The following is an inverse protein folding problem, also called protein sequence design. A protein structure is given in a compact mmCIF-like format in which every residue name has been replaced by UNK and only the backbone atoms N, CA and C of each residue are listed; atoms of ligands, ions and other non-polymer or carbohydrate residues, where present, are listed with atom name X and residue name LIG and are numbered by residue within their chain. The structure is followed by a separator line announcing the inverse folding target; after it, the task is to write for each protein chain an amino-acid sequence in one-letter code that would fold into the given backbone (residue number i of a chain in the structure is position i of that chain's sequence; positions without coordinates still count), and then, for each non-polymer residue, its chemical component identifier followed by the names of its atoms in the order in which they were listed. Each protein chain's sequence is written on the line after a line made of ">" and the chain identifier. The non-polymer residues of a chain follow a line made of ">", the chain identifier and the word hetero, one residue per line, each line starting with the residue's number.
data_IF_745002196437
#
_entry.id   IF_745002196437
#
_cell.length_a   1.000
_cell.length_b   1.000
_cell.length_c   1.000
_cell.angle_alpha   90.00
_cell.angle_beta   90.00
_cell.angle_gamma   90.00
#
_symmetry.space_group_name_H-M   'P 1'
#
loop_
_entity.id
_entity.type
_entity.pdbx_description
1 polymer ?
#
# COMPACT_ATOMS: atom_id res chain seq x y z
N UNK A 1 7.00 12.17 -9.81
CA UNK A 1 5.79 12.92 -10.33
C UNK A 1 5.54 12.28 -8.76
N UNK A 2 5.50 13.86 -7.94
CA UNK A 2 5.09 13.71 -6.24
C UNK A 2 3.51 13.14 -6.20
N UNK A 3 2.65 12.07 -5.99
CA UNK A 3 1.79 12.03 -5.60
C UNK A 3 0.76 12.80 -4.09
N UNK A 4 0.04 13.70 -4.38
CA UNK A 4 -0.48 14.27 -3.37
C UNK A 4 -1.68 13.25 -2.98
N UNK A 5 -1.59 12.30 -1.75
CA UNK A 5 -2.74 11.48 -1.12
C UNK A 5 -3.78 12.64 -0.32
N UNK A 6 -4.81 12.59 -0.70
CA UNK A 6 -6.01 12.62 0.25
C UNK A 6 -6.19 12.53 1.38
N UNK A 7 -6.52 10.92 0.97
CA UNK A 7 -6.86 9.96 1.94
C UNK A 7 -6.15 9.15 1.69
N UNK A 8 -6.55 7.67 3.04
CA UNK A 8 -6.11 6.39 2.90
C UNK A 8 -6.95 5.48 1.71
N UNK A 9 -7.74 6.21 1.24
CA UNK A 9 -8.12 4.74 -0.07
C UNK A 9 -7.15 5.41 -1.47
N UNK A 10 -7.10 6.41 -1.60
CA UNK A 10 -6.44 6.57 -2.48
C UNK A 10 -4.78 6.22 -2.35
N UNK A 11 -4.11 5.92 -0.84
CA UNK A 11 -2.96 5.03 -0.66
C UNK A 11 -3.39 3.82 -1.36
N UNK A 12 -4.49 2.82 -1.10
CA UNK A 12 -5.11 1.78 -1.58
C UNK A 12 -4.97 1.29 -2.90
N UNK A 13 -5.30 2.48 -3.50
CA UNK A 13 -5.73 2.30 -4.86
C UNK A 13 -3.98 2.31 -5.69
N UNK A 14 -3.41 3.34 -5.19
CA UNK A 14 -1.80 3.58 -5.56
C UNK A 14 -1.04 2.20 -5.55
N UNK A 15 -1.49 1.30 -4.33
CA UNK A 15 -0.97 0.00 -3.90
C UNK A 15 -1.04 -0.73 -5.41
N UNK A 16 -2.72 -0.77 -5.16
CA UNK A 16 -3.62 -1.35 -6.66
C UNK A 16 -2.86 -1.37 -7.98
N UNK A 17 -2.27 -0.29 -8.30
CA UNK A 17 -1.41 0.14 -9.80
C UNK A 17 -0.39 -0.44 -9.12
N UNK A 18 0.17 0.07 -8.65
CA UNK A 18 1.63 -0.63 -8.48
C UNK A 18 1.44 -2.50 -8.77
N UNK A 19 1.12 -3.18 -8.37
CA UNK A 19 0.96 -4.78 -8.48
C UNK A 19 0.43 -5.03 -9.71
N UNK A 20 -0.47 -3.99 -10.63
CA UNK A 20 -0.81 -4.48 -11.63
C UNK A 20 -0.01 -3.73 -12.79
N UNK A 21 1.02 -3.08 -12.46
CA UNK A 21 2.48 -2.41 -13.09
C UNK A 21 2.85 -3.19 -13.52
N UNK A 22 3.62 -4.10 -11.92
CA UNK A 22 4.66 -4.48 -11.97
C UNK A 22 4.51 -6.48 -11.59
N UNK A 23 3.01 -6.60 -12.04
CA UNK A 23 2.70 -8.14 -12.31
C UNK A 23 2.84 -8.82 -11.23
N UNK A 24 2.56 -8.33 -9.92
CA UNK A 24 2.94 -9.09 -8.27
C UNK A 24 1.46 -9.41 -8.19
N UNK A 25 1.14 -10.36 -7.86
CA UNK A 25 -0.13 -11.18 -7.22
C UNK A 25 -0.36 -11.09 -6.18
N UNK A 26 -1.67 -11.00 -5.27
CA UNK A 26 -2.36 -10.75 -4.18
C UNK A 26 -1.74 -11.90 -3.14
N UNK A 27 -1.57 -13.43 -4.12
CA UNK A 27 -0.50 -14.87 -3.64
C UNK A 27 0.65 -14.40 -2.93
N UNK A 28 1.29 -14.04 -3.90
CA UNK A 28 2.65 -13.69 -3.61
C UNK A 28 2.91 -12.85 -2.58
N UNK A 29 2.47 -11.56 -2.36
CA UNK A 29 2.06 -10.56 -1.37
C UNK A 29 1.84 -11.29 0.20
N UNK A 30 0.52 -12.25 -0.51
CA UNK A 30 -0.04 -12.88 1.07
C UNK A 30 1.09 -14.15 1.70
N UNK A 31 1.27 -14.84 0.65
CA UNK A 31 3.33 -15.76 0.87
C UNK A 31 4.06 -14.77 1.77
N UNK A 32 4.69 -13.52 1.06
CA UNK A 32 5.82 -13.22 1.89
C UNK A 32 5.05 -12.79 3.09
N UNK A 33 4.29 -12.02 3.30
CA UNK A 33 3.26 -11.52 4.88
C UNK A 33 2.99 -13.14 5.74
N UNK A 34 3.06 -14.14 5.10
CA UNK A 34 2.96 -15.45 6.08
C UNK A 34 1.42 -15.43 6.48
N UNK A 35 1.20 -15.01 5.79
CA UNK A 35 -0.96 -14.69 5.65
C UNK A 35 -1.26 -15.34 4.10
N UNK A 36 -2.97 -16.11 4.64
CA UNK A 36 -3.76 -16.60 3.97
C UNK A 36 -3.64 -15.45 2.68
N UNK A 37 -4.12 -15.87 1.59
CA UNK A 37 -4.75 -14.54 0.65
C UNK A 37 -6.06 -13.48 0.57
N UNK A 38 -7.13 -14.46 1.96
CA UNK A 38 -8.27 -13.14 2.42
C UNK A 38 -7.62 -12.20 2.97
N UNK A 39 -6.64 -12.45 4.34
CA UNK A 39 -6.05 -11.63 4.91
C UNK A 39 -5.47 -10.36 4.07
N UNK A 40 -5.08 -10.69 3.18
CA UNK A 40 -4.13 -9.23 2.75
C UNK A 40 -5.56 -8.67 2.00
N UNK A 41 -6.84 -9.33 1.28
CA UNK A 41 -7.72 -8.40 1.08
C UNK A 41 -8.65 -8.03 2.02
N UNK A 42 -8.48 -8.93 3.46
CA UNK A 42 -8.98 -8.12 4.50
C UNK A 42 -8.24 -6.19 4.89
N UNK A 43 -6.83 -6.78 5.13
CA UNK A 43 -5.24 -5.17 5.17
C UNK A 43 -6.32 -4.63 4.23
N UNK A 44 -5.99 -4.79 3.06
CA UNK A 44 -6.27 -3.76 1.85
C UNK A 44 -7.92 -3.14 2.06
N UNK A 45 -8.74 -3.60 2.79
CA UNK A 45 -10.21 -3.28 2.75
C UNK A 45 -10.42 -2.52 4.22
N UNK A 46 -9.43 -3.00 5.03
CA UNK A 46 -9.26 -2.17 6.16
C UNK A 46 -9.87 -0.76 6.52
N UNK A 47 -11.18 -0.50 7.72
CA UNK A 47 -11.96 0.92 7.23
C UNK A 47 -11.11 1.98 8.61
N UNK A 48 -9.66 1.74 8.88
CA UNK A 48 -8.81 2.49 9.41
C UNK A 48 -7.46 1.89 8.90
N UNK A 49 -7.33 1.85 7.53
CA UNK A 49 -6.36 1.28 6.95
C UNK A 49 -5.18 2.54 7.07
N UNK A 50 -3.70 2.53 7.70
CA UNK A 50 -2.97 3.49 7.99
C UNK A 50 -1.65 2.93 7.11
N UNK A 51 -0.91 3.86 7.87
CA UNK A 51 0.87 3.33 7.58
C UNK A 51 1.18 2.81 7.56
N UNK A 52 1.27 1.98 8.42
CA UNK A 52 1.76 0.70 9.02
C UNK A 52 1.28 -0.81 8.32
N UNK A 53 -0.32 -0.30 7.92
CA UNK A 53 -0.35 -1.61 6.42
C UNK A 53 0.21 -1.58 5.40
N UNK A 54 0.01 0.06 5.10
CA UNK A 54 1.02 0.21 3.60
C UNK A 54 2.25 -0.35 3.46
N UNK A 55 2.71 0.20 4.50
CA UNK A 55 4.08 -0.08 4.71
C UNK A 55 4.92 -1.72 4.42
N UNK A 56 3.86 -2.63 5.62
CA UNK A 56 3.77 -3.57 5.57
C UNK A 56 3.60 -4.65 4.19
N UNK A 57 2.87 -3.96 3.50
CA UNK A 57 2.29 -4.41 1.92
C UNK A 57 3.70 -4.06 0.90
N UNK A 58 4.03 -2.54 0.87
CA UNK A 58 5.10 -2.37 0.19
C UNK A 58 6.52 -3.42 0.52
N UNK A 59 6.76 -3.43 1.97
CA UNK A 59 8.30 -3.93 2.50
C UNK A 59 7.95 -5.37 1.85
N UNK A 60 6.38 -6.40 1.38
CA UNK A 60 6.51 -7.70 1.03
C UNK A 60 6.37 -7.57 -0.58
N UNK A 61 6.21 -6.44 -1.40
CA UNK A 61 6.31 -6.33 -2.45
C UNK A 61 7.98 -5.61 -3.11
N UNK A 62 8.32 -5.22 -1.91
CA UNK A 62 10.01 -5.22 -1.73
C UNK A 62 10.32 -3.45 -2.30
N UNK A 63 9.09 -2.76 -1.88
CA UNK A 63 9.29 -1.18 -1.68
C UNK A 63 9.16 -0.86 -0.24
N UNK A 64 9.99 0.64 -0.27
CA UNK A 64 9.87 1.06 0.57
C UNK A 64 8.77 2.36 1.01
N UNK A 65 8.18 2.96 2.01
CA UNK A 65 7.20 3.79 1.85
C UNK A 65 7.30 5.09 2.10
N UNK A 66 7.82 5.85 1.23
CA UNK A 66 8.23 7.73 1.92
C UNK A 66 7.26 8.39 2.28
N UNK A 67 6.92 9.56 3.42
CA UNK A 67 6.54 10.21 3.19
C UNK A 67 7.88 11.48 3.44
N UNK A 68 6.87 12.73 2.47
CA UNK A 68 7.72 13.72 2.26
C UNK A 68 6.36 14.78 3.23
N UNK A 69 7.22 16.18 3.52
CA UNK A 69 6.48 17.31 4.06
C UNK A 69 6.70 18.39 2.70
N UNK A 70 5.50 19.25 2.43
CA UNK A 70 5.92 20.28 2.39
C UNK A 70 5.14 21.28 3.12
N UNK A 71 5.75 22.74 3.04
CA UNK A 71 5.57 23.70 3.72
C UNK A 71 4.29 24.12 3.04
N UNK A 72 3.43 24.43 3.95
CA UNK A 72 2.34 25.31 3.33
C UNK A 72 2.67 26.76 2.81
N UNK A 73 2.28 26.99 1.89
CA UNK A 73 2.44 28.41 1.06
C UNK A 73 0.63 29.11 1.49
N UNK A 74 1.17 29.88 2.19
CA UNK A 74 -0.17 31.22 2.52
C UNK A 74 -0.03 32.03 1.54
#
# INVERSE_FOLDING_TARGET
>A
MSIHYINNDQIVIEIKKLMLEKQISQREIAEQLNIKPQGLTKLLNKKNFGFEDAQKILSAMGYDLIIDFQQATS
#
